data_IF_286287530215
#
_entry.id   IF_286287530215
#
_cell.length_a   1.000
_cell.length_b   1.000
_cell.length_c   1.000
_cell.angle_alpha   90.00
_cell.angle_beta   90.00
_cell.angle_gamma   90.00
#
_symmetry.space_group_name_H-M   'P 1'
#
loop_
_entity.id
_entity.type
_entity.pdbx_description
1 polymer ?
#
# COMPACT_ATOMS: atom_id res chain seq x y z
N UNK A 1 -0.49 -14.21 -5.69
CA UNK A 1 -1.07 -14.27 -4.15
C UNK A 1 -0.56 -13.49 -3.29
N UNK A 2 -1.06 -12.34 -2.93
CA UNK A 2 0.17 -11.62 -2.12
C UNK A 2 0.64 -12.01 -0.29
N UNK A 3 1.85 -12.56 -0.34
CA UNK A 3 2.52 -12.38 0.54
C UNK A 3 2.32 -11.59 1.84
N UNK A 4 2.73 -10.21 1.42
CA UNK A 4 2.78 -9.41 2.58
C UNK A 4 1.50 -8.82 3.08
N UNK A 5 1.36 -8.59 4.39
CA UNK A 5 -0.21 -8.70 5.07
C UNK A 5 -0.12 -6.96 5.27
N UNK A 6 0.81 -5.93 4.94
CA UNK A 6 0.66 -4.78 5.00
C UNK A 6 -0.25 -4.48 4.01
N UNK A 7 0.42 -5.37 2.62
CA UNK A 7 -0.55 -4.91 1.26
C UNK A 7 -1.61 -4.99 1.55
N UNK A 8 -1.84 -6.42 1.75
CA UNK A 8 -3.06 -6.82 1.78
C UNK A 8 -4.07 -5.61 2.92
N UNK A 9 -3.55 -5.48 3.90
CA UNK A 9 -4.08 -4.52 4.55
C UNK A 9 -4.60 -2.97 4.18
N UNK A 10 -3.52 -2.66 2.69
CA UNK A 10 -3.57 -1.14 2.00
C UNK A 10 -4.70 -1.67 1.33
N UNK A 11 -5.00 -2.69 0.60
CA UNK A 11 -5.90 -3.02 -0.29
C UNK A 11 -7.29 -3.03 0.11
N UNK A 12 -7.33 -3.51 1.54
CA UNK A 12 -8.62 -3.45 1.84
C UNK A 12 -8.95 -1.63 2.71
N UNK A 13 -8.00 -0.94 2.85
CA UNK A 13 -8.57 0.10 3.07
C UNK A 13 -8.59 1.01 1.89
N UNK A 14 -8.17 1.17 0.79
CA UNK A 14 -8.39 1.12 -0.45
C UNK A 14 -9.79 1.20 -0.83
N UNK A 15 -10.28 0.28 -0.47
CA UNK A 15 -11.68 -0.58 -0.90
C UNK A 15 -12.73 0.50 -0.06
N UNK A 16 -12.36 0.01 1.91
CA UNK A 16 -13.27 0.90 2.55
C UNK A 16 -13.56 2.60 2.47
N UNK A 17 -12.49 3.05 1.86
CA UNK A 17 -12.21 4.42 1.53
C UNK A 17 -12.25 5.40 0.08
N UNK A 18 -12.43 4.53 -0.94
CA UNK A 18 -12.73 4.52 -2.17
C UNK A 18 -11.45 5.44 -2.59
N UNK A 19 -10.39 4.53 -2.15
CA UNK A 19 -8.92 5.25 -2.72
C UNK A 19 -8.54 4.37 -3.70
N UNK A 20 -8.38 4.97 -5.03
CA UNK A 20 -8.14 4.90 -5.85
C UNK A 20 -6.40 4.51 -6.05
N UNK A 21 -5.51 3.64 -6.79
CA UNK A 21 -4.63 2.83 -7.24
C UNK A 21 -3.34 3.79 -6.94
N UNK A 22 -3.20 5.22 -8.02
CA UNK A 22 -2.70 6.06 -7.96
C UNK A 22 -2.35 7.00 -6.69
N UNK A 23 -3.61 7.60 -5.75
CA UNK A 23 -3.28 8.36 -4.77
C UNK A 23 -3.25 7.01 -3.59
N UNK A 24 -3.20 5.66 -3.59
CA UNK A 24 -2.33 4.86 -2.70
C UNK A 24 -1.04 4.61 -2.62
N UNK A 25 -0.71 4.89 -4.31
CA UNK A 25 0.75 5.06 -4.33
C UNK A 25 1.57 6.25 -4.02
N UNK A 26 0.61 7.21 -4.28
CA UNK A 26 0.89 8.76 -3.57
C UNK A 26 1.30 9.13 -2.31
N UNK A 27 0.48 8.37 -1.74
CA UNK A 27 0.08 8.19 0.07
C UNK A 27 1.29 7.34 0.60
N UNK A 28 1.97 6.58 0.30
CA UNK A 28 3.14 5.41 0.62
C UNK A 28 4.34 6.07 -0.13
N UNK A 29 4.61 7.04 -0.84
CA UNK A 29 5.63 7.53 -1.44
C UNK A 29 6.31 6.78 -2.74
N UNK A 30 5.49 5.94 -3.33
CA UNK A 30 5.88 5.20 -4.51
C UNK A 30 5.55 5.42 -5.87
N UNK A 31 5.66 5.11 -7.08
CA UNK A 31 5.16 4.69 -8.29
C UNK A 31 4.47 4.13 -8.50
N UNK A 32 2.82 4.40 -9.51
CA UNK A 32 1.93 3.74 -9.49
C UNK A 32 2.19 2.29 -9.91
N UNK A 33 3.29 2.35 -10.84
CA UNK A 33 3.80 0.77 -11.26
C UNK A 33 4.21 -0.13 -10.07
N UNK A 34 5.10 0.98 -9.32
CA UNK A 34 5.84 0.07 -7.93
C UNK A 34 4.00 -0.44 -7.27
N UNK A 35 3.07 0.27 -6.74
CA UNK A 35 2.27 0.01 -6.24
C UNK A 35 1.42 -1.11 -6.64
N UNK A 36 1.51 -1.26 -8.05
CA UNK A 36 0.83 -1.93 -8.85
C UNK A 36 1.13 -3.46 -9.01
N UNK A 37 2.72 -3.34 -8.86
CA UNK A 37 3.21 -4.69 -8.27
C UNK A 37 3.39 -5.38 -7.29
N UNK A 38 3.37 -4.39 -5.98
CA UNK A 38 2.88 -4.67 -4.71
C UNK A 38 1.51 -5.55 -4.96
N UNK A 39 0.89 -4.60 -5.68
CA UNK A 39 -0.66 -5.78 -5.73
C UNK A 39 -1.02 -6.51 -5.95
N UNK A 40 0.17 -7.41 -7.04
CA UNK A 40 -0.06 -8.11 -7.66
C UNK A 40 0.70 -9.46 -7.05
N UNK A 41 1.88 -8.60 -6.26
CA UNK A 41 2.49 -10.07 -5.59
C UNK A 41 3.86 -10.58 -6.19
N UNK A 42 4.18 -9.07 -7.36
CA UNK A 42 5.24 -9.19 -7.78
C UNK A 42 6.28 -9.11 -7.15
N UNK A 43 6.54 -7.95 -6.28
CA UNK A 43 7.68 -7.35 -5.72
C UNK A 43 6.61 -7.28 -4.22
N UNK A 44 7.84 -6.96 -3.36
CA UNK A 44 7.35 -6.11 -1.55
C UNK A 44 8.29 -5.08 -0.99
N UNK A 45 7.26 -4.07 -0.37
CA UNK A 45 8.21 -3.23 -0.26
C UNK A 45 9.32 -3.68 1.18
N UNK A 46 10.63 -2.83 0.16
CA UNK A 46 12.31 -3.49 1.56
C UNK A 46 12.47 -2.40 2.23
N UNK A 47 12.47 -0.90 1.20
CA UNK A 47 12.77 0.32 1.63
C UNK A 47 11.86 0.45 3.29
N UNK A 48 12.30 0.75 4.17
CA UNK A 48 12.46 1.33 5.43
C UNK A 48 11.12 2.37 5.58
N UNK A 49 11.86 3.18 4.89
CA UNK A 49 10.93 4.78 4.56
C UNK A 49 9.44 4.45 3.96
N UNK A 50 9.48 3.47 2.94
CA UNK A 50 8.40 3.23 1.90
C UNK A 50 7.53 2.15 3.34
N UNK A 51 8.31 1.86 4.05
CA UNK A 51 7.85 0.85 5.54
C UNK A 51 6.81 1.57 5.79
N UNK A 52 7.71 2.60 6.68
CA UNK A 52 6.84 4.15 7.36
C UNK A 52 5.67 4.45 7.45
N UNK A 53 5.66 4.96 5.79
CA UNK A 53 4.70 5.25 5.04
C UNK A 53 3.58 4.54 4.85
N UNK A 54 3.48 3.14 4.77
CA UNK A 54 2.77 1.91 4.36
C UNK A 54 2.13 1.96 5.89
N UNK A 55 2.78 2.03 7.44
CA UNK A 55 2.56 2.08 8.81
C UNK A 55 1.82 3.47 8.99
N UNK A 56 1.86 4.21 8.78
CA UNK A 56 0.80 5.86 8.69
C UNK A 56 -0.11 5.77 8.29
N UNK A 57 0.11 5.75 6.72
CA UNK A 57 -1.33 4.79 6.39
C UNK A 57 -2.43 4.10 7.17
N UNK A 58 -1.57 2.49 7.04
CA UNK A 58 -2.45 1.57 7.81
C UNK A 58 -3.43 2.76 9.27
N UNK A 59 -2.36 3.29 10.07
CA UNK A 59 -3.08 3.54 11.30
C UNK A 59 -3.98 4.76 11.51
N UNK A 60 -3.69 5.87 9.78
CA UNK A 60 -4.48 6.73 10.02
C UNK A 60 -5.94 6.22 9.45
N UNK A 61 -6.10 5.08 8.56
CA UNK A 61 -7.17 4.73 8.14
C UNK A 61 -7.79 3.37 8.76
N UNK A 62 -7.50 2.64 9.53
CA UNK A 62 -7.75 2.20 10.63
C UNK A 62 -8.71 2.07 11.86
N UNK A 63 -8.97 3.15 11.35
CA UNK A 63 -10.29 4.10 12.67
C UNK A 63 -11.93 3.55 11.78
#
# INVERSE_FOLDING_TARGET
>A
MIKDKRIQKLIKIAKKNNIGPGMMARLIGVSYSTYNRYQNGSTIPESHNTIEKIEKVIKKYSI
#
